data_IF_720998784766
#
_entry.id   IF_720998784766
#
_cell.length_a   1.000
_cell.length_b   1.000
_cell.length_c   1.000
_cell.angle_alpha   90.00
_cell.angle_beta   90.00
_cell.angle_gamma   90.00
#
_symmetry.space_group_name_H-M   'P 1'
#
loop_
_entity.id
_entity.type
_entity.pdbx_description
1 polymer ?
#
# COMPACT_ATOMS: atom_id res chain seq x y z
N UNK A 1 5.01 27.33 -42.82
CA UNK A 1 5.51 26.41 -41.60
C UNK A 1 5.80 27.60 -41.04
N UNK A 2 5.41 27.44 -39.55
CA UNK A 2 5.58 28.51 -38.51
C UNK A 2 6.78 27.30 -37.84
N UNK A 3 8.11 28.40 -37.50
CA UNK A 3 8.90 28.09 -36.28
C UNK A 3 8.31 27.92 -35.03
N UNK A 4 8.41 26.61 -34.63
CA UNK A 4 8.33 26.65 -33.03
C UNK A 4 9.36 27.59 -32.57
N UNK A 5 8.92 28.64 -31.26
CA UNK A 5 10.11 29.72 -31.08
C UNK A 5 11.04 29.39 -30.07
N UNK A 6 12.16 29.65 -30.23
CA UNK A 6 13.18 29.39 -29.48
C UNK A 6 13.48 29.26 -27.72
N UNK A 7 12.58 30.34 -27.54
CA UNK A 7 12.06 30.77 -25.92
C UNK A 7 11.45 29.16 -25.54
N UNK A 8 10.31 28.29 -26.80
CA UNK A 8 9.47 27.06 -25.95
C UNK A 8 10.88 25.92 -25.76
N UNK A 9 12.12 26.17 -26.67
CA UNK A 9 12.73 25.18 -26.72
C UNK A 9 13.78 25.03 -25.52
N UNK A 10 14.40 26.14 -25.28
CA UNK A 10 14.86 26.84 -23.60
C UNK A 10 13.99 26.67 -22.62
N UNK A 11 12.80 27.09 -22.49
CA UNK A 11 11.80 26.44 -21.53
C UNK A 11 11.98 25.33 -21.16
N UNK A 12 11.31 23.76 -22.47
CA UNK A 12 11.55 23.16 -22.37
C UNK A 12 12.97 22.27 -21.67
N UNK A 13 14.37 22.93 -21.95
CA UNK A 13 15.39 22.39 -21.62
C UNK A 13 15.68 22.45 -20.31
N UNK A 14 15.37 23.88 -20.19
CA UNK A 14 15.43 24.59 -18.87
C UNK A 14 14.58 23.25 -17.58
N UNK A 15 13.08 22.87 -17.67
CA UNK A 15 12.29 22.02 -17.11
C UNK A 15 13.20 20.70 -17.52
N UNK A 16 13.95 20.13 -18.72
CA UNK A 16 14.60 18.85 -18.04
C UNK A 16 15.86 19.05 -17.42
N UNK A 17 16.59 20.25 -17.38
CA UNK A 17 17.61 20.27 -16.20
C UNK A 17 17.05 20.53 -14.33
N UNK A 18 15.97 21.11 -14.60
CA UNK A 18 14.85 21.22 -13.19
C UNK A 18 14.60 19.47 -13.01
N UNK A 19 14.01 18.96 -14.05
CA UNK A 19 13.77 17.39 -13.90
C UNK A 19 14.68 16.44 -13.24
N UNK A 20 15.91 16.56 -13.71
CA UNK A 20 17.10 15.81 -13.57
C UNK A 20 17.90 16.39 -12.15
N UNK A 21 17.69 17.34 -11.62
CA UNK A 21 17.92 17.69 -10.22
C UNK A 21 17.40 17.48 -9.12
N UNK A 22 16.23 17.11 -9.15
CA UNK A 22 15.79 16.17 -8.01
C UNK A 22 15.68 14.36 -8.25
N UNK A 23 15.50 13.64 -7.66
CA UNK A 23 15.64 12.13 -7.94
C UNK A 23 14.36 11.71 -8.41
N UNK A 24 13.72 11.09 -9.42
CA UNK A 24 12.45 10.42 -9.58
C UNK A 24 12.51 9.06 -8.30
N UNK A 25 11.22 9.19 -7.71
CA UNK A 25 10.93 8.37 -6.34
C UNK A 25 10.95 7.10 -7.16
N UNK A 26 11.72 6.02 -6.87
CA UNK A 26 11.42 4.80 -7.62
C UNK A 26 9.90 4.21 -7.00
N UNK A 27 9.04 3.64 -7.94
CA UNK A 27 7.51 3.09 -7.28
C UNK A 27 8.18 1.71 -6.50
N UNK A 28 7.05 0.65 -5.66
CA UNK A 28 7.29 0.26 -4.82
C UNK A 28 7.46 -0.71 -5.73
N UNK A 29 8.62 -2.02 -5.35
CA UNK A 29 8.29 -3.68 -6.10
C UNK A 29 7.14 -4.83 -5.94
N UNK A 30 6.08 -4.15 -4.79
CA UNK A 30 5.32 -4.73 -4.69
C UNK A 30 3.55 -3.52 -4.54
N UNK A 31 2.50 -3.60 -4.68
CA UNK A 31 1.62 -3.04 -3.99
C UNK A 31 0.31 -4.11 -3.91
N UNK A 32 -0.59 -3.63 -2.70
CA UNK A 32 -1.33 -4.64 -2.93
C UNK A 32 -2.57 -3.85 -2.89
N UNK A 33 -3.64 -4.91 -3.91
CA UNK A 33 -5.08 -4.75 -4.56
C UNK A 33 -5.91 -4.76 -3.36
N UNK A 34 -6.89 -3.90 -3.50
CA UNK A 34 -7.88 -3.33 -1.83
C UNK A 34 -8.43 -4.97 -1.39
N UNK A 35 -8.91 -5.55 -2.45
CA UNK A 35 -10.03 -7.38 -2.20
C UNK A 35 -9.25 -7.94 -1.54
N UNK A 36 -7.95 -8.34 -1.09
CA UNK A 36 -7.30 -9.14 -0.44
C UNK A 36 -6.96 -8.92 0.76
N UNK A 37 -7.30 -7.71 1.55
CA UNK A 37 -7.35 -7.09 2.54
C UNK A 37 -8.01 -7.99 3.86
N UNK A 38 -7.60 -9.04 4.63
CA UNK A 38 -8.07 -9.30 5.83
C UNK A 38 -7.25 -9.69 6.78
N UNK A 39 -7.60 -8.84 7.43
CA UNK A 39 -6.17 -8.46 8.44
C UNK A 39 -7.44 -8.04 9.68
N UNK A 40 -6.84 -9.29 10.88
CA UNK A 40 -7.00 -8.68 11.97
C UNK A 40 -7.56 -7.49 13.09
N UNK A 41 -8.90 -7.15 12.78
CA UNK A 41 -9.00 -5.44 13.69
C UNK A 41 -9.29 -5.61 15.35
N UNK A 42 -8.81 -4.61 15.97
CA UNK A 42 -9.69 -4.16 17.16
C UNK A 42 -10.75 -2.98 16.75
N UNK A 43 -12.16 -3.72 17.50
CA UNK A 43 -13.59 -3.34 17.45
C UNK A 43 -14.38 -2.16 18.73
N UNK A 44 -13.22 -2.82 19.89
CA UNK A 44 -13.69 -1.94 20.76
C UNK A 44 -14.38 -2.83 21.60
N UNK A 45 -15.12 -4.17 21.31
CA UNK A 45 -15.72 -5.05 22.10
C UNK A 45 -15.74 -6.08 22.52
N UNK A 46 -15.64 -7.03 23.60
CA UNK A 46 -15.23 -8.21 24.26
C UNK A 46 -15.27 -9.61 23.81
N UNK A 47 -16.49 -9.53 22.82
CA UNK A 47 -16.95 -11.18 21.65
C UNK A 47 -17.51 -10.34 20.86
N UNK A 48 -17.00 -11.30 19.68
CA UNK A 48 -18.02 -11.29 18.08
C UNK A 48 -19.70 -10.96 18.48
N UNK A 49 -20.46 -11.07 19.82
CA UNK A 49 -21.91 -11.20 19.70
C UNK A 49 -22.20 -10.04 20.56
N UNK A 50 -21.10 -9.17 21.47
CA UNK A 50 -21.08 -7.57 21.72
C UNK A 50 -21.46 -6.50 20.65
N UNK A 51 -22.23 -5.77 20.78
CA UNK A 51 -22.74 -4.49 19.71
C UNK A 51 -21.00 -3.64 20.16
N UNK A 52 -20.85 -3.13 18.78
CA UNK A 52 -19.56 -2.53 18.72
C UNK A 52 -19.67 -1.20 19.24
N UNK A 53 -18.47 -0.92 20.03
CA UNK A 53 -18.65 0.39 20.64
C UNK A 53 -17.99 1.85 19.74
N UNK A 54 -18.81 2.46 18.91
CA UNK A 54 -18.64 3.26 18.12
C UNK A 54 -18.78 4.97 18.60
N UNK A 55 -17.82 5.46 18.48
CA UNK A 55 -16.38 5.45 18.26
C UNK A 55 -15.69 5.46 19.31
N UNK A 56 -14.44 4.41 18.75
CA UNK A 56 -13.36 4.39 20.09
C UNK A 56 -12.82 5.85 19.97
N UNK A 57 -12.65 6.84 19.66
CA UNK A 57 -11.67 7.59 19.97
C UNK A 57 -10.35 7.52 20.48
N UNK A 58 -9.70 6.57 19.82
CA UNK A 58 -8.41 6.00 20.30
C UNK A 58 -7.37 7.26 20.10
N UNK A 59 -6.41 7.55 20.95
CA UNK A 59 -5.48 8.69 20.95
C UNK A 59 -3.77 7.47 21.20
N UNK A 60 -3.61 6.19 21.69
CA UNK A 60 -2.50 5.79 21.72
C UNK A 60 -2.37 4.56 21.84
N UNK A 61 -1.36 3.81 21.45
CA UNK A 61 -1.49 2.18 22.16
C UNK A 61 -0.52 2.06 21.81
N UNK A 62 0.44 1.07 23.44
CA UNK A 62 1.34 0.63 23.93
C UNK A 62 1.29 -0.80 23.89
N UNK A 63 2.38 -1.31 23.59
CA UNK A 63 2.53 -2.83 23.51
C UNK A 63 3.79 -2.79 24.67
N UNK A 64 3.21 -4.00 25.61
CA UNK A 64 3.98 -4.25 26.91
C UNK A 64 4.27 -6.01 26.51
N UNK A 65 5.07 -6.58 26.40
CA UNK A 65 4.94 -8.15 25.86
C UNK A 65 4.31 -8.54 25.05
N UNK A 66 3.12 -9.29 25.36
CA UNK A 66 1.92 -9.71 24.49
C UNK A 66 1.05 -9.14 24.48
N UNK A 67 0.94 -8.43 25.58
CA UNK A 67 -0.31 -7.28 25.61
C UNK A 67 0.00 -6.25 24.82
N UNK A 68 -1.48 -5.27 24.50
CA UNK A 68 -1.69 -4.28 23.62
C UNK A 68 -2.68 -3.27 24.62
N UNK A 69 -2.11 -2.24 25.20
CA UNK A 69 -2.38 -1.19 25.63
C UNK A 69 -3.19 -0.71 24.82
N UNK A 70 -4.10 -0.08 24.79
CA UNK A 70 -5.71 0.89 24.00
C UNK A 70 -5.79 1.91 24.40
N UNK A 71 -5.39 3.51 24.73
CA UNK A 71 -5.72 4.31 25.10
C UNK A 71 -6.52 4.91 24.16
N UNK A 72 -8.10 5.09 24.65
CA UNK A 72 -9.26 5.96 24.26
C UNK A 72 -9.82 6.65 24.89
N UNK A 73 -11.15 6.51 25.22
CA UNK A 73 -12.02 7.52 26.13
C UNK A 73 -12.50 6.29 27.10
N UNK A 74 -12.22 4.97 26.50
CA UNK A 74 -11.55 3.48 27.80
C UNK A 74 -10.35 3.28 27.75
N UNK A 75 -9.81 2.87 28.58
CA UNK A 75 -8.24 2.11 28.66
C UNK A 75 -8.87 0.59 28.42
N UNK A 76 -8.51 -0.02 26.94
CA UNK A 76 -8.37 -1.20 26.73
C UNK A 76 -7.25 -2.14 27.32
N UNK A 77 -7.48 -3.45 27.40
CA UNK A 77 -6.62 -4.20 27.30
C UNK A 77 -6.86 -5.45 26.76
N UNK A 78 -5.69 -5.65 25.51
CA UNK A 78 -6.31 -6.62 24.48
C UNK A 78 -5.20 -7.69 24.24
N UNK A 79 -4.73 -8.55 24.77
CA UNK A 79 -3.54 -10.05 24.22
C UNK A 79 -3.78 -10.31 23.13
N UNK A 80 -2.49 -10.48 22.35
CA UNK A 80 -2.07 -10.01 21.15
C UNK A 80 -1.87 -12.27 20.62
N UNK A 81 -2.35 -12.80 21.60
CA UNK A 81 -2.64 -14.42 21.28
C UNK A 81 -3.90 -14.43 20.72
N UNK A 82 -4.91 -14.18 21.30
CA UNK A 82 -6.46 -14.18 21.27
C UNK A 82 -7.12 -13.73 20.46
N UNK A 83 -7.04 -14.08 19.44
CA UNK A 83 -7.35 -13.48 17.65
C UNK A 83 -8.29 -14.45 17.25
N UNK A 84 -9.53 -14.17 17.08
CA UNK A 84 -11.11 -15.29 16.66
C UNK A 84 -11.20 -14.58 15.56
N UNK A 85 -10.18 -15.14 14.33
CA UNK A 85 -10.32 -15.03 12.74
C UNK A 85 -9.69 -13.98 12.45
N UNK A 86 -10.78 -12.73 11.99
CA UNK A 86 -10.74 -11.13 11.62
C UNK A 86 -10.39 -10.46 12.74
N UNK A 87 -10.94 -11.25 13.78
CA UNK A 87 -11.02 -10.04 15.00
C UNK A 87 -10.20 -10.19 16.34
N UNK A 88 -9.42 -9.33 17.21
CA UNK A 88 -9.27 -8.94 18.17
C UNK A 88 -9.80 -8.33 19.22
N UNK A 89 -10.37 -9.28 20.27
CA UNK A 89 -11.30 -8.89 22.04
C UNK A 89 -10.26 -7.95 22.89
N UNK A 90 -10.99 -7.22 23.72
CA UNK A 90 -10.59 -6.80 24.94
C UNK A 90 -10.70 -8.06 26.09
N UNK A 91 -9.35 -8.03 26.81
CA UNK A 91 -9.84 -8.96 27.96
C UNK A 91 -9.93 -7.99 28.83
N UNK A 92 -9.68 -7.03 29.36
CA UNK A 92 -10.45 -5.96 30.24
C UNK A 92 -10.83 -4.31 29.60
N UNK A 93 -11.41 -3.92 30.04
CA UNK A 93 -11.68 -2.45 30.11
C UNK A 93 -11.84 -1.83 31.53
N UNK A 94 -11.26 -0.46 31.33
CA UNK A 94 -11.00 0.98 32.31
C UNK A 94 -11.34 1.86 31.99
N UNK A 95 -13.29 1.87 32.52
CA UNK A 95 -13.40 3.43 31.85
C UNK A 95 -12.96 4.25 33.20
N UNK A 96 -12.83 5.93 32.13
CA UNK A 96 -12.34 6.88 33.33
C UNK A 96 -13.80 8.03 32.94
N UNK A 97 -14.35 8.36 34.04
CA UNK A 97 -15.64 9.64 33.25
C UNK A 97 -15.14 10.47 34.51
N UNK A 98 -15.32 11.56 33.65
CA UNK A 98 -14.62 13.04 34.20
C UNK A 98 -15.82 13.37 34.63
N UNK A 99 -15.20 13.99 36.12
CA UNK A 99 -16.13 15.15 37.08
C UNK A 99 -16.98 16.29 36.15
N UNK A 100 -18.29 16.09 36.82
CA UNK A 100 -19.04 17.00 35.80
C UNK A 100 -19.25 18.31 36.32
N UNK A 101 -18.47 18.85 37.24
CA UNK A 101 -17.76 19.87 37.77
C UNK A 101 -16.90 20.62 36.57
N UNK A 102 -15.96 19.85 36.64
CA UNK A 102 -15.03 20.31 34.99
C UNK A 102 -15.08 20.07 33.70
N UNK A 103 -16.15 19.75 33.66
CA UNK A 103 -17.16 19.23 32.46
C UNK A 103 -18.01 20.88 31.96
N UNK A 104 -18.75 20.64 33.00
CA UNK A 104 -19.31 22.71 33.36
C UNK A 104 -18.35 23.53 33.04
N UNK A 105 -16.85 23.76 33.57
CA UNK A 105 -15.77 24.57 33.06
C UNK A 105 -15.71 24.71 31.62
N UNK A 106 -15.47 23.48 31.15
CA UNK A 106 -15.10 23.20 29.26
C UNK A 106 -16.12 23.86 28.97
N UNK A 107 -17.21 23.72 29.00
CA UNK A 107 -18.49 24.22 28.23
C UNK A 107 -18.61 25.32 28.59
N UNK A 108 -18.02 26.34 29.44
CA UNK A 108 -17.95 27.43 29.59
C UNK A 108 -17.43 28.30 29.04
N UNK A 109 -16.01 27.34 28.68
CA UNK A 109 -15.34 28.06 28.04
C UNK A 109 -15.52 27.93 26.08
N UNK A 110 -16.44 27.54 26.04
CA UNK A 110 -17.00 27.38 24.68
C UNK A 110 -16.06 26.35 23.45
N UNK A 111 -15.44 25.59 24.31
CA UNK A 111 -15.38 24.14 23.48
C UNK A 111 -16.84 23.13 23.33
N UNK A 112 -16.88 22.80 22.01
CA UNK A 112 -17.96 21.72 21.65
C UNK A 112 -17.76 20.29 22.34
N UNK A 113 -18.52 19.43 22.57
CA UNK A 113 -18.22 17.90 23.00
C UNK A 113 -16.83 17.30 22.38
N UNK A 114 -16.14 16.37 23.54
CA UNK A 114 -14.78 16.59 23.16
C UNK A 114 -13.96 16.81 23.82
N UNK A 115 -13.47 15.65 24.68
CA UNK A 115 -12.46 15.73 25.64
C UNK A 115 -13.02 16.38 26.86
N UNK A 116 -12.56 15.75 28.40
CA UNK A 116 -12.02 16.03 29.67
C UNK A 116 -11.53 14.76 30.68
N UNK A 117 -10.62 14.73 31.61
CA UNK A 117 -9.71 13.35 31.76
C UNK A 117 -9.82 14.28 33.26
N UNK A 118 -9.73 13.37 34.57
CA UNK A 118 -9.40 13.87 36.15
C UNK A 118 -8.72 12.57 36.59
N UNK A 119 -6.83 12.98 37.31
CA UNK A 119 -5.98 11.70 37.53
C UNK A 119 -6.21 11.62 39.40
N UNK A 120 -5.67 10.64 39.32
CA UNK A 120 -5.54 9.99 40.47
C UNK A 120 -3.84 10.50 40.93
N UNK A 121 -3.46 10.78 41.54
CA UNK A 121 -2.10 11.22 42.14
C UNK A 121 -1.93 12.56 42.93
N UNK A 122 -0.98 12.90 43.67
CA UNK A 122 -0.53 13.80 43.48
C UNK A 122 -0.60 14.97 42.13
N UNK A 123 -1.12 15.90 41.97
CA UNK A 123 -1.00 16.65 40.95
C UNK A 123 -0.27 17.38 40.40
N UNK A 124 0.75 17.08 39.56
CA UNK A 124 1.73 17.44 39.30
C UNK A 124 1.15 18.23 37.65
N UNK A 125 1.36 20.03 37.32
CA UNK A 125 0.88 20.52 36.13
C UNK A 125 1.48 19.84 34.61
N UNK A 126 0.79 19.45 34.14
CA UNK A 126 0.48 18.66 32.65
C UNK A 126 1.05 19.78 31.52
N UNK A 127 1.49 21.09 32.21
CA UNK A 127 1.48 22.34 31.08
C UNK A 127 3.23 21.60 30.70
N UNK A 128 3.64 21.75 29.51
CA UNK A 128 4.49 21.08 28.67
C UNK A 128 4.81 19.96 28.70
N UNK A 129 4.14 19.23 29.11
CA UNK A 129 3.83 17.63 29.46
C UNK A 129 2.70 16.72 28.77
N UNK A 130 1.60 17.55 28.49
CA UNK A 130 0.57 16.38 27.89
C UNK A 130 -0.29 17.85 27.08
N UNK A 131 -1.04 17.57 25.35
CA UNK A 131 -1.13 19.01 25.29
C UNK A 131 -2.58 19.53 25.65
N UNK A 132 -2.81 20.56 25.27
CA UNK A 132 -4.31 21.06 25.60
C UNK A 132 -5.47 20.33 24.52
N UNK A 133 -5.15 19.99 23.43
CA UNK A 133 -6.18 19.86 22.23
C UNK A 133 -5.62 17.97 22.29
N UNK A 134 -6.79 17.03 21.86
CA UNK A 134 -5.82 15.60 22.20
C UNK A 134 -5.56 15.25 20.27
N UNK A 135 -5.80 16.08 19.75
CA UNK A 135 -5.57 16.26 18.09
C UNK A 135 -4.14 16.68 17.62
N UNK A 136 -3.38 17.67 18.90
CA UNK A 136 -2.10 17.85 18.86
C UNK A 136 -0.81 16.53 18.98
N UNK A 137 -0.31 15.80 18.11
CA UNK A 137 0.47 15.11 18.54
C UNK A 137 1.56 15.24 19.48
N UNK A 138 1.78 14.72 20.29
CA UNK A 138 3.20 14.85 21.52
C UNK A 138 3.73 13.78 21.97
N UNK A 139 4.82 13.98 22.36
CA UNK A 139 6.40 12.86 22.94
C UNK A 139 6.24 12.78 24.14
N UNK A 140 5.87 11.95 25.05
CA UNK A 140 6.69 11.55 26.53
C UNK A 140 7.37 10.43 26.53
N UNK A 141 8.61 9.90 27.65
CA UNK A 141 9.22 9.47 27.56
C UNK A 141 9.98 9.06 28.88
N UNK A 142 10.45 8.35 29.60
CA UNK A 142 10.60 8.50 30.65
C UNK A 142 12.35 8.03 30.85
N UNK A 143 13.18 8.13 31.70
CA UNK A 143 14.68 7.90 31.60
C UNK A 143 15.40 8.88 32.30
N UNK A 144 15.11 8.26 33.39
CA UNK A 144 15.34 8.78 34.81
C UNK A 144 14.83 10.63 35.13
N UNK A 145 14.33 11.14 33.64
CA UNK A 145 13.77 12.07 33.94
C UNK A 145 12.99 12.00 33.10
N UNK A 146 11.32 12.86 33.28
CA UNK A 146 10.49 13.10 32.05
C UNK A 146 11.12 13.84 30.83
N UNK A 147 11.07 13.16 29.91
CA UNK A 147 11.17 14.13 28.39
C UNK A 147 9.96 14.23 27.67
N UNK A 148 9.06 15.82 27.32
CA UNK A 148 7.81 15.82 26.66
C UNK A 148 8.09 16.57 25.54
N UNK A 149 7.19 16.71 24.54
CA UNK A 149 7.23 17.59 23.65
C UNK A 149 6.07 17.75 23.16
N UNK A 150 5.23 18.85 23.01
CA UNK A 150 4.28 19.56 23.15
C UNK A 150 4.11 20.96 23.52
N UNK A 151 2.76 21.58 23.68
CA UNK A 151 2.18 22.46 23.86
C UNK A 151 2.57 23.13 25.28
N UNK A 152 2.68 24.33 25.44
CA UNK A 152 2.37 25.41 26.62
C UNK A 152 1.45 25.56 27.14
N UNK A 153 0.89 26.55 25.93
CA UNK A 153 -0.33 27.40 26.08
C UNK A 153 -1.75 26.60 24.89
N UNK A 154 -2.77 27.10 25.48
CA UNK A 154 -3.87 26.82 24.72
C UNK A 154 -4.05 27.33 23.72
N UNK A 155 -3.44 27.75 23.21
CA UNK A 155 -3.53 28.78 21.36
C UNK A 155 -2.47 27.78 20.71
N UNK A 156 -1.89 26.90 21.10
CA UNK A 156 -0.45 26.14 20.42
C UNK A 156 0.21 26.64 19.70
N UNK A 157 0.47 28.18 20.60
CA UNK A 157 1.76 29.39 20.06
C UNK A 157 3.04 28.74 20.33
N UNK A 158 3.21 28.09 21.54
CA UNK A 158 4.69 27.46 22.05
C UNK A 158 4.90 26.16 22.22
N UNK A 159 4.91 25.75 20.82
CA UNK A 159 5.41 24.36 21.05
C UNK A 159 6.95 24.14 21.59
N UNK A 160 6.97 23.19 22.34
CA UNK A 160 8.21 23.24 23.10
C UNK A 160 8.88 21.74 23.54
N UNK A 161 9.85 21.31 23.43
CA UNK A 161 10.63 20.20 23.86
C UNK A 161 11.05 20.48 25.56
N UNK A 162 10.87 19.81 26.59
CA UNK A 162 10.67 19.79 27.69
C UNK A 162 11.52 18.37 28.50
N UNK A 163 12.15 19.13 29.36
CA UNK A 163 12.74 18.31 30.46
C UNK A 163 12.27 18.51 31.77
N UNK A 164 11.63 17.43 32.51
CA UNK A 164 11.27 17.77 34.06
C UNK A 164 11.13 16.00 34.79
N UNK A 165 11.15 16.62 36.24
CA UNK A 165 10.74 15.22 37.09
C UNK A 165 11.93 14.30 37.13
N UNK A 166 12.80 14.63 38.01
CA UNK A 166 13.90 14.19 38.39
C UNK A 166 14.85 15.31 39.35
N UNK A 167 15.81 14.80 39.92
CA UNK A 167 17.46 15.56 40.24
C UNK A 167 17.76 16.29 39.57
N UNK A 168 17.55 16.35 38.24
CA UNK A 168 17.87 17.38 37.55
C UNK A 168 16.91 18.67 36.89
N UNK A 169 17.37 20.06 36.47
CA UNK A 169 16.47 20.94 36.61
C UNK A 169 16.21 20.72 35.23
N UNK A 170 14.78 21.53 35.11
CA UNK A 170 13.96 21.82 33.95
C UNK A 170 14.48 22.81 32.75
N UNK A 171 14.50 21.69 31.61
CA UNK A 171 14.97 22.41 30.18
C UNK A 171 14.30 22.56 29.38
N UNK A 172 14.01 23.82 28.55
CA UNK A 172 13.27 23.69 27.21
C UNK A 172 13.68 24.22 26.42
N UNK A 173 13.15 23.79 25.04
CA UNK A 173 13.32 24.74 23.84
C UNK A 173 13.36 26.18 23.49
N UNK A 174 14.17 26.78 22.60
CA UNK A 174 13.82 28.03 22.48
C UNK A 174 12.77 28.48 22.09
N UNK A 175 12.26 29.43 22.38
CA UNK A 175 10.61 30.04 21.67
C UNK A 175 10.72 30.36 20.38
N UNK A 176 9.76 30.00 19.65
CA UNK A 176 9.55 30.99 18.44
C UNK A 176 11.04 30.69 17.27
N UNK A 177 11.25 29.64 16.98
CA UNK A 177 12.05 28.98 15.73
C UNK A 177 10.89 27.79 15.34
N UNK A 178 11.07 28.09 13.45
CA UNK A 178 9.62 27.01 12.98
C UNK A 178 9.90 27.22 11.27
N UNK A 179 9.96 25.68 11.17
CA UNK A 179 9.85 25.63 9.52
C UNK A 179 9.23 24.17 9.17
N UNK A 180 7.76 24.47 8.55
CA UNK A 180 7.27 23.75 7.31
C UNK A 180 6.37 22.92 7.54
N UNK A 181 5.26 22.16 6.46
CA UNK A 181 3.97 21.70 6.18
C UNK A 181 4.72 20.83 4.71
N UNK A 182 4.08 19.30 4.44
CA UNK A 182 2.65 19.40 4.60
C UNK A 182 3.35 17.86 3.92
N UNK A 183 1.46 16.50 4.03
CA UNK A 183 2.24 14.83 3.88
C UNK A 183 3.59 14.47 4.18
N UNK A 184 3.43 14.15 5.47
CA UNK A 184 4.78 13.59 6.41
C UNK A 184 4.12 12.12 6.76
N UNK A 185 5.50 11.56 6.50
CA UNK A 185 5.89 9.79 6.99
C UNK A 185 5.98 10.67 8.56
N UNK A 186 4.91 9.69 9.08
CA UNK A 186 4.94 10.34 10.26
C UNK A 186 4.76 9.56 11.50
N UNK A 187 5.49 7.85 11.14
CA UNK A 187 5.54 6.92 12.13
C UNK A 187 6.84 6.04 11.62
N UNK A 188 7.72 5.94 12.21
CA UNK A 188 8.34 4.80 11.73
C UNK A 188 8.59 3.81 12.80
N UNK A 189 8.90 2.37 12.52
CA UNK A 189 9.37 1.55 13.02
C UNK A 189 10.42 0.61 11.71
N UNK A 190 11.43 -0.08 12.87
CA UNK A 190 12.75 -0.83 12.20
C UNK A 190 12.49 -2.42 13.03
N UNK A 191 12.85 -2.61 12.32
CA UNK A 191 13.24 -4.31 11.99
C UNK A 191 14.46 -4.61 12.16
N UNK A 192 15.33 -4.75 12.62
CA UNK A 192 16.69 -5.45 12.75
C UNK A 192 17.20 -6.31 12.25
N UNK A 193 16.64 -7.30 12.86
CA UNK A 193 16.73 -8.74 12.94
C UNK A 193 15.75 -9.68 11.67
N UNK A 194 15.54 -9.00 10.58
CA UNK A 194 14.51 -9.66 9.33
C UNK A 194 15.52 -10.64 9.23
N UNK A 195 14.53 -11.47 8.74
CA UNK A 195 14.43 -12.57 7.99
C UNK A 195 15.36 -13.89 8.67
N UNK A 196 15.26 -15.47 7.82
CA UNK A 196 15.62 -16.52 8.45
C UNK A 196 16.80 -16.38 9.33
N UNK A 197 18.05 -15.60 8.62
CA UNK A 197 19.75 -15.35 9.19
C UNK A 197 19.03 -14.40 10.74
N UNK A 198 18.39 -13.45 10.87
CA UNK A 198 18.67 -12.08 11.78
C UNK A 198 19.50 -11.22 11.74
N UNK A 199 19.67 -10.95 10.17
CA UNK A 199 20.73 -10.01 9.80
C UNK A 199 20.37 -9.01 8.74
N UNK A 200 19.10 -9.06 8.11
CA UNK A 200 18.42 -7.84 7.51
C UNK A 200 17.63 -6.84 8.54
N UNK A 201 17.88 -5.07 8.14
CA UNK A 201 17.08 -4.20 8.82
C UNK A 201 16.10 -4.15 7.80
N UNK A 202 14.86 -3.98 7.95
CA UNK A 202 14.08 -3.73 7.16
C UNK A 202 13.04 -2.47 8.23
N UNK A 203 12.83 -1.42 7.67
CA UNK A 203 12.41 0.11 7.69
C UNK A 203 10.62 0.18 7.22
N UNK A 204 9.76 0.45 8.13
CA UNK A 204 8.41 0.82 7.93
C UNK A 204 7.95 2.29 8.15
N UNK A 205 7.77 3.30 7.60
CA UNK A 205 7.33 4.17 7.54
C UNK A 205 5.93 4.58 7.09
N UNK A 206 5.34 5.10 8.25
CA UNK A 206 4.13 5.20 7.91
C UNK A 206 2.67 7.06 8.04
N UNK A 207 2.51 6.94 6.87
CA UNK A 207 1.58 8.10 6.25
C UNK A 207 1.09 8.58 6.79
N UNK A 208 0.78 9.85 7.26
CA UNK A 208 -0.74 10.80 7.85
C UNK A 208 -1.97 10.00 7.08
N UNK A 209 -2.00 9.02 6.23
CA UNK A 209 -3.03 8.88 5.77
C UNK A 209 -3.08 6.88 5.52
N UNK A 210 -2.95 6.81 6.66
CA UNK A 210 -3.03 5.41 6.81
C UNK A 210 -2.10 4.36 6.06
N UNK A 211 -1.37 4.51 4.88
CA UNK A 211 0.09 4.38 4.09
C UNK A 211 1.43 4.09 5.06
N UNK A 212 1.75 2.73 4.67
CA UNK A 212 2.87 1.97 5.15
C UNK A 212 3.82 1.80 4.26
N UNK A 213 5.01 2.38 3.80
CA UNK A 213 5.99 2.27 3.27
C UNK A 213 6.91 1.02 3.55
N UNK A 214 7.58 0.13 2.73
CA UNK A 214 8.26 -0.86 3.28
C UNK A 214 9.48 -0.78 2.75
N UNK A 215 10.90 -0.77 3.41
CA UNK A 215 12.39 -0.95 2.61
C UNK A 215 13.34 -1.49 3.33
N UNK A 216 13.88 -2.46 1.98
CA UNK A 216 14.95 -3.10 2.80
C UNK A 216 16.14 -2.29 3.33
N UNK A 217 16.82 -1.92 3.96
CA UNK A 217 17.96 -1.04 4.00
C UNK A 217 19.48 -1.82 3.93
N UNK A 218 20.05 -1.58 2.61
CA UNK A 218 21.12 -1.98 2.55
C UNK A 218 22.31 -1.37 2.98
N UNK A 219 23.22 -2.13 3.51
CA UNK A 219 24.30 -1.31 4.51
C UNK A 219 25.63 -1.39 3.49
N UNK A 220 26.20 -0.41 2.67
CA UNK A 220 27.25 0.36 1.57
C UNK A 220 28.29 -0.47 2.43
N UNK A 221 28.56 -1.85 1.94
CA UNK A 221 29.86 -2.24 2.22
C UNK A 221 31.26 -1.57 1.81
N UNK A 222 31.34 -0.74 0.48
CA UNK A 222 32.41 -0.78 -0.52
C UNK A 222 32.41 0.63 -0.71
N UNK A 223 31.75 1.93 0.46
CA UNK A 223 31.90 3.14 0.25
C UNK A 223 31.64 3.98 -0.99
N UNK A 224 31.70 3.31 -2.47
CA UNK A 224 31.88 3.88 -3.42
C UNK A 224 30.20 3.82 -4.37
N UNK A 225 29.32 3.89 -4.06
CA UNK A 225 27.83 4.12 -4.24
C UNK A 225 26.89 5.01 -3.50
N UNK A 226 26.32 5.58 -3.30
CA UNK A 226 24.85 5.79 -2.48
C UNK A 226 24.61 4.22 -2.03
N UNK A 227 23.38 4.91 -0.68
CA UNK A 227 23.42 3.88 -0.09
C UNK A 227 22.09 3.74 -0.77
N UNK A 228 21.78 1.92 -1.43
CA UNK A 228 20.84 1.70 -2.31
C UNK A 228 19.68 1.18 -1.30
N UNK A 229 19.16 2.02 -0.51
CA UNK A 229 17.56 1.39 0.08
C UNK A 229 16.93 0.92 -1.07
N UNK A 230 16.50 -0.04 -0.63
CA UNK A 230 15.24 -1.09 -1.84
C UNK A 230 14.16 -0.66 -1.42
N UNK A 231 13.02 0.12 -1.76
CA UNK A 231 11.85 0.00 -1.65
C UNK A 231 10.74 -1.37 -2.25
N UNK A 232 10.05 -2.31 -1.18
CA UNK A 232 10.61 -3.04 -1.34
C UNK A 232 8.14 -3.39 -1.68
N UNK A 233 7.82 -3.06 -0.70
CA UNK A 233 6.08 -2.85 -0.94
C UNK A 233 5.49 -1.48 -0.06
N UNK A 234 4.26 -1.04 -0.84
CA UNK A 234 2.94 0.00 -0.29
C UNK A 234 1.89 -0.63 0.00
N UNK A 235 1.88 -0.45 1.10
CA UNK A 235 0.42 -1.02 1.54
C UNK A 235 -0.12 0.07 2.11
N UNK A 236 -1.73 0.12 1.69
CA UNK A 236 -2.38 0.75 2.40
C UNK A 236 -2.95 0.25 3.38
N UNK A 237 -2.97 0.76 5.04
CA UNK A 237 -3.42 -0.11 6.00
C UNK A 237 -4.72 0.07 6.89
N UNK A 238 -5.47 1.07 6.33
CA UNK A 238 -7.01 1.70 6.80
C UNK A 238 -7.73 0.33 6.07
N UNK A 239 -8.41 -0.28 7.44
CA UNK A 239 -9.31 -1.58 6.94
C UNK A 239 -10.71 -0.58 6.90
N UNK A 240 -11.38 -0.65 5.79
CA UNK A 240 -13.10 -0.94 5.97
C UNK A 240 -14.14 -1.00 7.00
N UNK A 241 -13.81 -2.15 7.94
CA UNK A 241 -14.68 -2.26 9.33
C UNK A 241 -14.04 -1.45 9.87
N UNK A 242 -12.82 -0.47 9.97
CA UNK A 242 -12.91 0.58 11.02
C UNK A 242 -13.79 1.86 11.30
N UNK A 243 -14.66 1.69 10.01
CA UNK A 243 -15.82 2.57 10.07
C UNK A 243 -15.89 3.32 8.48
N UNK A 244 -16.66 4.67 8.27
CA UNK A 244 -16.73 5.15 7.10
C UNK A 244 -15.16 5.78 6.66
N UNK A 245 -15.06 5.80 5.32
CA UNK A 245 -13.80 6.07 4.64
C UNK A 245 -13.63 7.42 4.62
N UNK A 246 -13.39 8.19 5.37
CA UNK A 246 -12.61 9.62 5.65
C UNK A 246 -10.95 9.81 6.09
N UNK A 247 -10.80 11.13 5.35
CA UNK A 247 -9.53 11.50 5.64
C UNK A 247 -8.86 11.59 7.03
N UNK A 248 -10.15 12.01 7.86
CA UNK A 248 -9.41 11.90 9.45
C UNK A 248 -9.85 10.26 10.45
N UNK A 249 -10.53 9.51 9.39
CA UNK A 249 -10.84 7.66 9.87
C UNK A 249 -9.24 6.98 9.50
N UNK A 250 -8.69 7.66 8.58
CA UNK A 250 -7.25 6.88 7.64
C UNK A 250 -6.15 7.44 8.18
N UNK A 251 -6.30 8.35 9.65
CA UNK A 251 -5.33 9.36 10.33
C UNK A 251 -4.66 8.02 10.91
N UNK A 252 -3.02 7.58 10.93
CA UNK A 252 -2.37 7.00 11.55
C UNK A 252 -2.27 7.56 13.01
N UNK A 253 -2.52 6.85 13.78
CA UNK A 253 -2.12 7.63 15.10
C UNK A 253 -1.08 6.81 15.83
N UNK A 254 -0.45 5.55 15.63
CA UNK A 254 0.65 4.76 16.06
C UNK A 254 0.81 3.92 14.94
N UNK A 255 2.50 3.46 14.87
CA UNK A 255 2.46 2.33 13.83
C UNK A 255 3.74 1.38 15.19
N UNK A 256 3.17 0.41 15.40
CA UNK A 256 3.84 -0.27 16.41
C UNK A 256 4.61 -1.91 15.91
N UNK A 257 6.20 -1.96 15.52
CA UNK A 257 6.17 -3.67 15.72
C UNK A 257 6.07 -4.58 16.45
N UNK A 258 5.49 -5.90 16.19
CA UNK A 258 5.60 -6.68 17.26
C UNK A 258 6.79 -7.85 16.94
N UNK A 259 7.66 -7.70 17.18
CA UNK A 259 8.50 -8.64 16.41
C UNK A 259 8.84 -9.97 16.75
N UNK A 260 7.67 -10.49 17.71
CA UNK A 260 7.54 -11.96 18.33
C UNK A 260 6.24 -12.74 17.30
N UNK A 261 5.08 -12.06 16.68
CA UNK A 261 4.62 -12.76 16.16
C UNK A 261 4.73 -12.06 14.63
N UNK A 262 5.88 -11.13 14.27
CA UNK A 262 6.01 -10.59 13.19
C UNK A 262 4.71 -10.18 12.37
N UNK A 263 4.35 -9.11 13.28
CA UNK A 263 3.19 -7.93 13.01
C UNK A 263 3.10 -7.02 13.40
N UNK A 264 2.85 -6.10 12.78
CA UNK A 264 2.48 -4.17 12.63
C UNK A 264 0.67 -4.25 13.28
N UNK A 265 1.05 -3.32 14.04
CA UNK A 265 0.20 -2.85 14.52
C UNK A 265 -0.24 -1.93 14.61
N UNK A 266 -1.33 -0.98 13.66
CA UNK A 266 -1.57 0.22 13.30
C UNK A 266 -2.68 0.75 13.69
N UNK A 267 -2.35 1.95 14.49
CA UNK A 267 -3.78 2.01 15.42
C UNK A 267 -4.37 3.59 14.73
N UNK A 268 -5.60 4.20 14.35
CA UNK A 268 -6.73 4.42 13.89
C UNK A 268 -7.78 5.27 15.31
N UNK A 269 -8.27 6.16 14.61
CA UNK A 269 -9.01 6.88 15.67
C UNK A 269 -9.94 5.50 16.24
N UNK A 270 -10.95 4.89 15.14
CA UNK A 270 -11.90 3.94 15.37
C UNK A 270 -11.59 2.79 15.62
N UNK A 271 -10.30 2.12 15.71
CA UNK A 271 -9.56 0.74 15.38
C UNK A 271 -7.97 0.55 15.85
N UNK A 272 -7.66 -0.63 15.79
CA UNK A 272 -6.24 -1.10 16.00
C UNK A 272 -6.60 -2.29 14.77
N UNK A 273 -6.05 -1.69 13.43
CA UNK A 273 -5.53 -3.02 12.31
C UNK A 273 -4.24 -3.91 12.66
N UNK A 274 -3.70 -5.39 12.83
CA UNK A 274 -3.21 -6.38 12.88
C UNK A 274 -2.22 -6.85 11.60
N UNK A 275 -1.67 -6.25 11.09
CA UNK A 275 -1.35 -6.81 9.24
C UNK A 275 0.09 -7.31 9.80
N UNK A 276 0.85 -8.50 9.25
CA UNK A 276 1.76 -9.11 8.82
C UNK A 276 2.33 -8.41 8.30
N UNK A 277 4.23 -8.61 8.88
CA UNK A 277 5.57 -7.85 8.21
C UNK A 277 5.39 -8.34 6.56
N UNK A 278 5.22 -9.19 6.28
CA UNK A 278 5.44 -9.62 5.02
C UNK A 278 3.92 -10.72 4.74
N UNK A 279 3.84 -10.71 3.17
CA UNK A 279 3.05 -11.40 2.55
C UNK A 279 3.22 -12.02 1.06
N UNK A 280 4.06 -13.67 1.78
CA UNK A 280 4.88 -14.32 0.96
C UNK A 280 3.66 -15.01 -0.26
N UNK A 281 2.41 -15.45 0.69
CA UNK A 281 1.50 -15.90 -0.52
C UNK A 281 0.86 -15.38 -1.55
N UNK A 282 1.24 -13.98 -1.79
CA UNK A 282 0.56 -13.09 -2.99
C UNK A 282 1.54 -13.75 -4.14
N UNK A 283 2.69 -14.21 -3.87
CA UNK A 283 3.80 -14.82 -4.80
C UNK A 283 3.83 -16.26 -5.26
N UNK A 284 2.56 -16.27 -6.13
CA UNK A 284 2.14 -17.55 -6.67
C UNK A 284 3.54 -18.27 -7.36
N UNK A 285 4.65 -17.49 -7.50
CA UNK A 285 5.68 -18.22 -8.91
C UNK A 285 6.98 -18.12 -8.06
N UNK A 286 8.16 -18.92 -8.35
CA UNK A 286 9.23 -18.58 -7.57
C UNK A 286 9.54 -17.40 -8.30
N UNK A 287 9.67 -17.17 -9.66
CA UNK A 287 10.36 -16.09 -10.18
C UNK A 287 9.94 -14.45 -9.56
N UNK A 288 8.63 -14.36 -8.82
CA UNK A 288 8.42 -13.09 -8.38
C UNK A 288 8.46 -13.14 -6.72
N UNK A 289 8.75 -14.38 -6.00
CA UNK A 289 9.01 -14.69 -4.80
C UNK A 289 10.55 -14.13 -4.80
N UNK A 290 11.47 -14.71 -5.21
CA UNK A 290 12.94 -14.01 -5.43
C UNK A 290 12.81 -12.55 -5.61
N UNK A 291 12.46 -12.04 -6.63
CA UNK A 291 12.09 -10.70 -7.53
C UNK A 291 11.89 -9.56 -6.43
N UNK A 292 10.66 -10.09 -5.00
CA UNK A 292 10.03 -9.41 -4.58
C UNK A 292 11.37 -8.82 -3.30
N UNK A 293 12.45 -9.73 -3.65
CA UNK A 293 13.90 -9.19 -2.41
C UNK A 293 13.33 -9.29 -1.24
N UNK A 294 12.46 -9.41 -0.92
CA UNK A 294 11.50 -9.38 0.75
C UNK A 294 12.15 -10.64 1.82
N UNK A 295 13.29 -10.07 2.81
CA UNK A 295 13.68 -10.59 3.74
C UNK A 295 12.92 -11.67 4.73
N UNK A 296 11.91 -11.85 4.42
CA UNK A 296 10.90 -12.62 5.02
C UNK A 296 10.43 -13.55 4.34
N UNK A 297 10.61 -13.45 3.07
CA UNK A 297 10.07 -14.84 2.19
C UNK A 297 11.16 -15.14 1.26
N UNK A 298 10.47 -16.61 1.02
CA UNK A 298 11.70 -17.15 0.21
C UNK A 298 10.23 -18.91 -0.87
N UNK A 299 11.09 -19.16 -1.37
CA UNK A 299 10.75 -20.21 -2.23
C UNK A 299 11.15 -21.60 -1.52
N UNK A 300 9.92 -21.91 -1.45
CA UNK A 300 10.29 -23.62 -0.55
C UNK A 300 9.68 -24.79 -1.36
N UNK A 301 10.23 -26.13 -0.83
CA UNK A 301 9.70 -27.40 -1.63
C UNK A 301 8.88 -27.76 -1.79
N UNK A 302 7.81 -26.76 -1.17
CA UNK A 302 6.64 -27.25 -1.73
C UNK A 302 6.13 -26.46 -2.89
N UNK A 303 6.41 -25.94 -3.54
CA UNK A 303 6.37 -24.53 -4.51
C UNK A 303 5.65 -23.65 -4.10
N UNK A 304 5.92 -23.25 -3.24
CA UNK A 304 5.17 -22.02 -2.31
C UNK A 304 6.26 -21.00 -1.85
N UNK A 305 5.51 -19.98 -2.38
CA UNK A 305 6.35 -18.98 -1.53
C UNK A 305 6.22 -18.61 -0.06
N UNK A 306 6.98 -19.06 0.74
CA UNK A 306 6.64 -18.90 2.25
C UNK A 306 7.21 -18.04 3.10
N UNK A 307 6.50 -17.44 4.34
CA UNK A 307 6.77 -16.86 5.60
C UNK A 307 8.55 -17.67 6.02
N UNK A 308 9.47 -17.47 5.89
CA UNK A 308 10.53 -17.91 6.48
C UNK A 308 11.15 -17.45 8.33
N UNK A 309 10.90 -18.34 8.94
CA UNK A 309 11.00 -18.66 10.54
C UNK A 309 12.72 -18.57 10.42
N UNK A 310 13.45 -18.54 11.47
CA UNK A 310 14.75 -18.74 12.00
C UNK A 310 14.43 -20.42 12.34
N UNK A 311 15.84 -21.45 11.05
CA UNK A 311 15.67 -22.61 11.36
C UNK A 311 14.22 -23.52 10.04
N UNK A 312 13.96 -22.50 9.27
CA UNK A 312 13.39 -22.88 8.08
C UNK A 312 14.19 -23.32 7.39
N UNK A 313 14.27 -24.67 6.49
CA UNK A 313 15.47 -25.60 5.84
C UNK A 313 14.77 -26.21 5.22
N UNK A 314 14.97 -26.26 3.60
CA UNK A 314 15.47 -25.96 2.82
C UNK A 314 14.57 -25.40 2.35
N UNK A 315 15.25 -23.50 1.89
CA UNK A 315 14.40 -22.69 1.17
C UNK A 315 15.53 -22.00 -0.11
N UNK A 316 14.88 -20.92 -0.70
CA UNK A 316 15.53 -20.53 -1.91
C UNK A 316 15.43 -18.73 -1.58
N UNK A 317 16.22 -18.08 -1.86
CA UNK A 317 15.84 -16.38 -1.60
C UNK A 317 16.94 -16.01 -2.09
N UNK A 318 16.99 -14.81 -3.08
CA UNK A 318 18.40 -13.54 -3.30
C UNK A 318 17.58 -11.80 -2.79
N UNK A 319 18.31 -11.73 -1.55
CA UNK A 319 17.14 -10.19 -0.83
C UNK A 319 18.90 -9.42 -1.69
N UNK A 320 19.56 -9.83 -1.98
CA UNK A 320 20.60 -8.68 -2.40
C UNK A 320 20.82 -7.91 -3.67
N UNK A 321 20.05 -9.10 -4.51
CA UNK A 321 19.90 -9.08 -5.90
C UNK A 321 18.73 -9.10 -6.63
N UNK A 322 17.67 -9.78 -6.08
CA UNK A 322 16.71 -10.83 -6.37
C UNK A 322 16.91 -11.66 -8.07
N UNK A 323 18.13 -12.14 -8.14
CA UNK A 323 18.59 -12.58 -9.30
C UNK A 323 17.86 -13.95 -9.38
N UNK A 324 17.08 -13.79 -10.90
CA UNK A 324 16.13 -15.17 -11.31
C UNK A 324 17.09 -15.71 -12.59
N UNK A 325 17.78 -15.37 -12.55
CA UNK A 325 19.00 -16.01 -14.15
C UNK A 325 19.10 -17.18 -13.81
N UNK A 326 19.51 -18.09 -12.69
CA UNK A 326 19.67 -19.30 -12.26
C UNK A 326 18.35 -19.61 -12.21
N UNK A 327 17.13 -19.00 -12.41
CA UNK A 327 15.95 -19.57 -12.00
C UNK A 327 15.35 -20.83 -12.90
N UNK A 328 16.03 -21.07 -13.90
CA UNK A 328 14.93 -22.11 -14.94
C UNK A 328 14.16 -22.81 -14.88
N UNK A 329 12.48 -21.84 -14.99
CA UNK A 329 11.51 -22.45 -14.92
C UNK A 329 10.79 -23.36 -13.60
N UNK A 330 11.58 -22.99 -12.77
CA UNK A 330 11.29 -23.61 -11.35
C UNK A 330 11.26 -25.04 -11.42
N UNK A 331 11.47 -25.94 -12.52
CA UNK A 331 11.20 -27.84 -11.94
C UNK A 331 12.14 -28.15 -10.43
N UNK A 332 10.93 -28.09 -9.18
CA UNK A 332 11.62 -28.92 -8.50
C UNK A 332 10.23 -30.10 -7.82
N UNK A 333 10.47 -31.08 -8.75
CA UNK A 333 9.56 -32.01 -8.76
C UNK A 333 8.30 -32.00 -9.70
N UNK A 334 8.68 -32.33 -10.74
CA UNK A 334 7.24 -32.96 -11.74
C UNK A 334 7.07 -34.13 -11.39
N UNK A 335 5.57 -34.11 -10.94
CA UNK A 335 4.74 -35.45 -11.28
C UNK A 335 3.43 -35.13 -12.30
N UNK A 336 3.26 -35.55 -13.07
CA UNK A 336 2.61 -35.13 -14.28
C UNK A 336 0.86 -35.00 -14.36
N UNK A 337 0.92 -33.59 -14.41
CA UNK A 337 -0.51 -33.10 -14.85
C UNK A 337 -0.91 -32.36 -15.55
N UNK A 338 -1.77 -32.85 -16.65
CA UNK A 338 -2.05 -32.17 -18.02
C UNK A 338 -2.70 -31.05 -17.38
N UNK A 339 -2.32 -29.92 -17.85
CA UNK A 339 -3.13 -28.85 -18.19
C UNK A 339 -3.95 -28.36 -18.89
N UNK A 340 -5.15 -28.22 -18.39
CA UNK A 340 -6.46 -27.73 -19.92
C UNK A 340 -6.48 -26.76 -19.38
N UNK A 341 -6.15 -25.80 -20.47
CA UNK A 341 -5.98 -24.32 -20.78
C UNK A 341 -7.82 -23.82 -21.23
N UNK A 342 -7.96 -23.19 -19.80
CA UNK A 342 -9.21 -22.69 -19.74
C UNK A 342 -8.42 -20.88 -20.14
N UNK A 343 -8.44 -21.13 -21.22
CA UNK A 343 -7.64 -19.77 -21.59
C UNK A 343 -8.86 -18.86 -22.02
N UNK A 344 -9.67 -17.95 -21.26
CA UNK A 344 -10.20 -16.57 -21.28
C UNK A 344 -9.21 -16.03 -22.83
N UNK A 345 -9.81 -16.17 -24.29
CA UNK A 345 -9.02 -15.18 -25.27
C UNK A 345 -9.49 -14.08 -25.53
N UNK A 346 -8.47 -13.35 -25.83
CA UNK A 346 -8.70 -12.35 -25.86
C UNK A 346 -9.31 -11.12 -27.00
N UNK A 347 -10.01 -10.39 -26.21
CA UNK A 347 -10.83 -9.48 -27.60
C UNK A 347 -10.16 -9.34 -28.77
N UNK A 348 -9.21 -9.13 -28.88
CA UNK A 348 -8.18 -8.09 -29.62
C UNK A 348 -8.16 -9.24 -30.70
N UNK A 349 -7.66 -10.95 -30.15
CA UNK A 349 -7.52 -12.57 -30.85
C UNK A 349 -9.08 -12.75 -31.27
N UNK A 350 -9.72 -12.38 -30.43
CA UNK A 350 -10.84 -12.86 -31.64
C UNK A 350 -11.48 -11.98 -32.98
N UNK A 351 -11.02 -10.71 -32.56
CA UNK A 351 -11.76 -9.56 -33.64
C UNK A 351 -10.69 -10.08 -34.92
N UNK A 352 -9.37 -10.34 -34.44
CA UNK A 352 -8.24 -10.83 -35.69
C UNK A 352 -8.78 -11.79 -36.17
N UNK A 353 -9.11 -12.94 -35.71
CA UNK A 353 -9.47 -14.45 -36.13
C UNK A 353 -10.59 -14.26 -37.31
N UNK A 354 -11.45 -13.34 -36.38
CA UNK A 354 -12.88 -13.00 -37.07
C UNK A 354 -12.51 -12.79 -38.49
N UNK A 355 -11.68 -11.50 -38.57
CA UNK A 355 -11.70 -10.63 -39.91
C UNK A 355 -10.83 -11.43 -40.81
N UNK A 356 -9.70 -12.65 -40.27
CA UNK A 356 -8.84 -13.01 -40.95
C UNK A 356 -9.88 -14.10 -41.82
N UNK A 357 -10.89 -14.42 -41.47
CA UNK A 357 -11.81 -15.93 -41.34
C UNK A 357 -12.68 -15.00 -42.42
N UNK A 358 -13.33 -13.83 -42.60
CA UNK A 358 -14.25 -13.63 -43.12
C UNK A 358 -13.52 -12.90 -44.86
N UNK A 359 -12.11 -12.58 -44.39
CA UNK A 359 -11.18 -12.02 -45.82
C UNK A 359 -10.92 -13.01 -46.43
N UNK A 360 -10.41 -14.40 -46.09
CA UNK A 360 -10.15 -15.19 -46.21
C UNK A 360 -11.63 -15.84 -47.70
N UNK A 361 -12.54 -15.92 -46.86
CA UNK A 361 -13.36 -16.50 -47.11
C UNK A 361 -14.19 -15.58 -48.80
N UNK A 362 -13.82 -14.74 -48.08
CA UNK A 362 -14.17 -13.66 -49.60
C UNK A 362 -13.43 -13.96 -50.55
N UNK A 363 -12.11 -13.93 -50.25
CA UNK A 363 -10.94 -13.85 -51.21
C UNK A 363 -11.36 -15.65 -51.71
N UNK A 364 -11.78 -16.61 -51.47
CA UNK A 364 -11.77 -17.83 -51.91
C UNK A 364 -13.22 -17.96 -52.61
N UNK A 365 -14.60 -17.54 -52.11
CA UNK A 365 -15.44 -17.67 -52.77
C UNK A 365 -15.08 -16.61 -53.76
N UNK A 366 -14.43 -15.20 -54.27
CA UNK A 366 -14.50 -14.50 -55.26
C UNK A 366 -13.63 -15.39 -56.35
N UNK A 367 -12.58 -16.19 -55.77
CA UNK A 367 -12.19 -17.65 -56.88
C UNK A 367 -12.29 -18.67 -57.62
N UNK A 368 -13.36 -18.92 -56.56
CA UNK A 368 -14.40 -20.23 -57.25
C UNK A 368 -15.51 -19.27 -58.10
N UNK A 369 -16.17 -18.43 -58.00
CA UNK A 369 -16.46 -17.75 -58.75
C UNK A 369 -15.92 -17.37 -60.37
N UNK A 370 -14.83 -17.05 -60.39
CA UNK A 370 -14.06 -16.18 -61.06
C UNK A 370 -13.65 -17.52 -62.27
N UNK A 371 -13.37 -18.99 -61.04
CA UNK A 371 -13.06 -20.40 -61.42
C UNK A 371 -13.65 -20.89 -62.60
N UNK A 372 -15.64 -20.76 -62.00
CA UNK A 372 -16.63 -20.93 -62.73
C UNK A 372 -16.96 -20.74 -64.17
N UNK A 373 -16.88 -19.24 -63.52
CA UNK A 373 -17.16 -18.01 -64.74
C UNK A 373 -16.02 -18.48 -65.99
N UNK A 374 -14.49 -18.18 -65.58
CA UNK A 374 -13.64 -19.26 -66.73
C UNK A 374 -14.13 -20.60 -67.55
N UNK A 375 -14.46 -21.50 -66.53
CA UNK A 375 -14.74 -22.98 -67.32
C UNK A 375 -15.89 -23.35 -68.06
N UNK A 376 -17.12 -22.13 -67.14
CA UNK A 376 -18.12 -21.33 -68.00
C UNK A 376 -18.24 -20.69 -69.99
N UNK A 377 -17.51 -20.28 -69.45
CA UNK A 377 -16.92 -19.21 -70.82
C UNK A 377 -16.15 -20.72 -71.95
N UNK A 378 -15.06 -21.49 -71.13
CA UNK A 378 -14.55 -22.32 -72.02
C UNK A 378 -15.23 -23.31 -72.39
N UNK A 379 -16.15 -23.97 -71.90
CA UNK A 379 -17.89 -24.47 -72.28
C UNK A 379 -18.04 -23.94 -73.38
N UNK A 380 -19.05 -22.60 -73.43
CA UNK A 380 -19.13 -22.19 -74.17
C UNK A 380 -18.19 -21.72 -75.84
N UNK A 381 -16.81 -21.52 -75.73
CA UNK A 381 -16.40 -21.53 -76.31
C UNK A 381 -15.71 -22.88 -77.70
N UNK A 382 -16.09 -24.04 -76.56
CA UNK A 382 -16.39 -25.12 -77.62
C UNK A 382 -17.76 -25.39 -78.42
N UNK A 383 -18.69 -25.30 -78.18
CA UNK A 383 -19.67 -25.30 -78.39
C UNK A 383 -20.90 -24.50 -79.20
N UNK A 384 -20.93 -23.73 -80.20
CA UNK A 384 -21.60 -23.09 -80.93
C UNK A 384 -20.48 -22.11 -81.99
N UNK A 385 -20.75 -23.04 -83.28
CA UNK A 385 -20.08 -22.30 -84.77
C UNK A 385 -21.09 -22.56 -85.23
N UNK A 386 -21.80 -21.47 -85.89
CA UNK A 386 -22.36 -21.02 -86.58
C UNK A 386 -23.60 -19.56 -86.81
N UNK A 387 -22.84 -19.07 -87.83
CA UNK A 387 -24.20 -17.76 -87.83
C UNK A 387 -24.21 -16.16 -87.30
N UNK A 388 -25.13 -14.96 -88.30
CA UNK A 388 -24.35 -14.05 -88.16
C UNK A 388 -25.10 -12.87 -87.64
N UNK A 389 -24.49 -11.72 -87.13
CA UNK A 389 -25.21 -10.33 -87.67
C UNK A 389 -26.04 -9.71 -86.26
N UNK A 390 -25.22 -8.39 -86.15
CA UNK A 390 -25.60 -7.41 -85.03
C UNK A 390 -24.61 -5.99 -85.14
N UNK A 391 -24.21 -5.54 -85.65
CA UNK A 391 -23.27 -4.37 -85.99
C UNK A 391 -24.03 -2.93 -85.27
N UNK A 392 -23.51 -2.31 -84.30
CA UNK A 392 -23.81 -0.86 -83.65
C UNK A 392 -23.53 -0.87 -82.12
N UNK A 393 -23.30 0.24 -81.66
CA UNK A 393 -22.41 1.24 -81.81
C UNK A 393 -21.89 1.61 -80.71
N UNK A 394 -20.37 2.08 -80.52
CA UNK A 394 -20.08 2.99 -79.14
C UNK A 394 -20.22 4.21 -79.75
N UNK A 395 -20.63 4.64 -78.33
CA UNK A 395 -20.27 6.04 -77.97
C UNK A 395 -20.83 6.82 -76.69
N UNK A 396 -19.99 7.49 -75.90
CA UNK A 396 -20.26 8.66 -74.97
C UNK A 396 -21.27 8.25 -73.76
N UNK A 397 -21.33 9.04 -72.63
CA UNK A 397 -20.58 10.00 -72.37
C UNK A 397 -20.29 10.19 -70.69
N UNK A 398 -18.99 11.55 -70.73
CA UNK A 398 -19.04 11.77 -68.96
C UNK A 398 -20.45 13.14 -68.89
N UNK A 399 -20.24 13.30 -67.58
CA UNK A 399 -20.48 14.20 -66.72
C UNK A 399 -22.51 14.23 -66.92
N UNK A 400 -22.59 14.74 -65.87
CA UNK A 400 -23.03 15.81 -64.82
C UNK A 400 -23.17 15.25 -63.41
N UNK A 401 -22.85 15.91 -62.42
CA UNK A 401 -23.84 16.22 -60.80
C UNK A 401 -25.53 16.68 -61.06
N UNK A 402 -26.35 15.96 -60.04
CA UNK A 402 -27.57 16.07 -59.59
C UNK A 402 -27.92 15.56 -59.05
#
# INVERSE_FOLDING_TARGET
MMTLSAPLLALLWLVQVVCSAFPEEPGPLSSIPTEVRKYPVFLGRPHRSSLRQEPLHIQRILQVNRTLYIGADDLFRVELDNVVGDEMFYSKKRTWESNKNDISICRMKGKHEGDTLEMVGETVSGMARCPYDPKHANVALFAGNLFTATVTDFLAIDAVIYRSLGDSPALRTIKHDSKWFRYQLNKMVVDTNAGPHGNRTVLFLGSSRGTILKFLVVPNQDNTAPNNNVFLEELEGYNPECGQDTPQARQLLSLTLDSNSHTLLLAFPSCVVRIPVARCQLYSRCMNCISSRDPYCGWTRGSTCSFLRAGTLPFEQDVDHGNTSYLGDCDLLQESYIEEPDGLVSVNLLVLSAVSAFSTGAALSGLMVCWIMTVKHRQRSRGGGSGPGGRRKCEKEQNMLG
#
